data_IF_594478575622
#
_entry.id   IF_594478575622
#
_cell.length_a   1.000
_cell.length_b   1.000
_cell.length_c   1.000
_cell.angle_alpha   90.00
_cell.angle_beta   90.00
_cell.angle_gamma   90.00
#
_symmetry.space_group_name_H-M   'P 1'
#
loop_
_entity.id
_entity.type
_entity.pdbx_description
1 polymer ?
#
# COMPACT_ATOMS: atom_id res chain seq x y z
N UNK A 1 7.07 -24.45 -23.84
CA UNK A 1 6.87 -23.32 -22.98
C UNK A 1 7.13 -23.50 -21.46
N UNK A 2 8.56 -22.81 -21.47
CA UNK A 2 8.75 -23.20 -20.14
C UNK A 2 7.79 -22.38 -18.64
N UNK A 3 7.78 -23.48 -17.80
CA UNK A 3 6.74 -23.03 -16.63
C UNK A 3 7.74 -22.50 -14.99
N UNK A 4 7.38 -21.39 -15.00
CA UNK A 4 8.45 -20.92 -13.35
C UNK A 4 7.28 -21.56 -12.14
N UNK A 5 8.39 -21.87 -11.13
CA UNK A 5 7.90 -22.56 -10.07
C UNK A 5 7.68 -20.67 -9.32
N UNK A 6 6.44 -20.90 -7.72
CA UNK A 6 6.29 -20.31 -7.06
C UNK A 6 7.31 -19.16 -6.55
N UNK A 7 8.51 -19.50 -6.55
CA UNK A 7 9.73 -18.98 -6.03
C UNK A 7 9.97 -17.90 -7.02
N UNK A 8 10.70 -18.46 -8.26
CA UNK A 8 10.78 -17.53 -9.45
C UNK A 8 9.80 -16.81 -9.95
N UNK A 9 8.85 -16.76 -9.66
CA UNK A 9 7.75 -15.59 -9.88
C UNK A 9 7.66 -14.58 -9.43
N UNK A 10 7.14 -14.89 -7.90
CA UNK A 10 8.17 -14.15 -6.72
C UNK A 10 8.88 -13.30 -6.93
N UNK A 11 10.25 -13.45 -7.53
CA UNK A 11 11.80 -12.28 -7.49
C UNK A 11 10.99 -11.83 -8.61
N UNK A 12 10.31 -12.44 -10.03
CA UNK A 12 10.11 -11.60 -11.05
C UNK A 12 9.23 -10.69 -10.61
N UNK A 13 8.17 -10.46 -10.12
CA UNK A 13 7.32 -9.60 -9.53
C UNK A 13 8.28 -8.70 -8.82
N UNK A 14 9.39 -9.14 -8.00
CA UNK A 14 9.53 -8.29 -6.87
C UNK A 14 9.05 -8.53 -5.70
N UNK A 15 8.05 -9.54 -4.94
CA UNK A 15 7.48 -9.76 -3.81
C UNK A 15 7.92 -10.95 -3.40
N UNK A 16 7.41 -10.95 -2.20
CA UNK A 16 8.01 -11.89 -1.33
C UNK A 16 7.29 -13.20 -1.77
N UNK A 17 7.59 -14.58 -1.93
CA UNK A 17 6.54 -15.84 -1.78
C UNK A 17 5.67 -15.74 -1.00
N UNK A 18 5.68 -15.59 0.76
CA UNK A 18 4.62 -16.07 1.05
C UNK A 18 3.53 -14.91 0.61
N UNK A 19 3.47 -13.17 0.06
CA UNK A 19 3.08 -12.39 -0.61
C UNK A 19 1.97 -13.23 -1.73
N UNK A 20 3.11 -13.46 -2.45
CA UNK A 20 2.25 -14.62 -3.93
C UNK A 20 1.16 -15.76 -3.03
N UNK A 21 1.68 -16.05 -2.71
CA UNK A 21 0.80 -17.68 -1.99
C UNK A 21 -0.13 -16.58 -1.29
N UNK A 22 -0.39 -15.54 -0.50
CA UNK A 22 -1.30 -14.97 0.30
C UNK A 22 -2.33 -14.57 -0.88
N UNK A 23 -1.88 -14.00 -1.99
CA UNK A 23 -2.78 -13.10 -3.13
C UNK A 23 -3.66 -15.02 -3.62
N UNK A 24 -2.82 -16.28 -3.84
CA UNK A 24 -3.36 -17.14 -4.15
C UNK A 24 -4.86 -18.04 -3.04
N UNK A 25 -4.27 -17.53 -1.85
CA UNK A 25 -5.19 -18.48 -0.94
C UNK A 25 -6.26 -17.52 -0.81
N UNK A 26 -6.19 -16.08 -1.22
CA UNK A 26 -7.51 -15.46 -0.53
C UNK A 26 -8.38 -14.96 -1.86
N UNK A 27 -8.23 -16.09 -3.18
CA UNK A 27 -8.84 -15.68 -4.73
C UNK A 27 -8.37 -14.27 -5.04
N UNK A 28 -7.45 -13.87 -4.87
CA UNK A 28 -7.18 -12.30 -5.50
C UNK A 28 -6.59 -12.19 -6.88
N UNK A 29 -5.66 -13.65 -6.92
CA UNK A 29 -4.89 -14.07 -8.42
C UNK A 29 -5.52 -15.55 -8.81
N UNK A 30 -6.19 -15.57 -9.93
CA UNK A 30 -6.16 -16.97 -10.23
C UNK A 30 -5.25 -18.52 -9.79
N UNK A 31 -5.99 -19.29 -9.32
CA UNK A 31 -4.64 -21.09 -9.26
C UNK A 31 -4.10 -21.32 -10.52
N UNK A 32 -2.57 -21.09 -10.41
CA UNK A 32 -2.60 -21.83 -11.53
C UNK A 32 -2.50 -23.35 -11.28
N UNK A 33 -2.49 -23.97 -12.80
CA UNK A 33 -2.27 -25.44 -12.72
C UNK A 33 -1.13 -26.15 -11.73
N UNK A 34 -1.49 -27.38 -11.30
CA UNK A 34 -0.30 -28.00 -10.42
C UNK A 34 -0.05 -29.25 -11.40
N UNK A 35 1.22 -29.66 -11.45
CA UNK A 35 1.86 -31.10 -12.05
C UNK A 35 1.44 -31.76 -10.71
N UNK A 36 1.74 -33.35 -11.21
CA UNK A 36 1.22 -34.72 -10.69
C UNK A 36 2.11 -34.87 -9.33
N UNK A 37 3.20 -33.80 -9.12
CA UNK A 37 3.95 -33.21 -8.39
C UNK A 37 3.66 -32.61 -7.04
N UNK A 38 2.14 -32.22 -7.43
CA UNK A 38 1.59 -30.84 -6.17
C UNK A 38 1.48 -29.53 -6.96
N UNK A 39 2.99 -29.29 -7.00
CA UNK A 39 3.67 -27.97 -7.96
C UNK A 39 3.01 -27.16 -8.94
N UNK A 40 2.86 -25.85 -8.20
CA UNK A 40 2.14 -24.43 -8.90
C UNK A 40 3.16 -24.91 -10.42
N UNK A 41 2.60 -24.76 -11.82
CA UNK A 41 2.61 -24.12 -13.11
C UNK A 41 2.54 -22.82 -13.31
N UNK A 42 3.47 -21.75 -13.25
CA UNK A 42 3.35 -20.49 -13.98
C UNK A 42 2.99 -20.70 -15.20
N UNK A 43 2.67 -19.91 -15.98
CA UNK A 43 2.73 -19.54 -17.42
C UNK A 43 3.09 -18.08 -17.63
N UNK A 44 4.34 -18.39 -18.53
CA UNK A 44 4.66 -16.55 -18.83
C UNK A 44 3.00 -15.45 -18.74
N UNK A 45 2.06 -16.15 -19.32
CA UNK A 45 1.43 -15.35 -19.55
C UNK A 45 0.28 -15.04 -18.34
N UNK A 46 0.12 -15.97 -17.30
CA UNK A 46 -0.34 -15.45 -16.09
C UNK A 46 0.81 -14.72 -15.25
N UNK A 47 2.19 -14.60 -15.55
CA UNK A 47 3.08 -14.25 -14.86
C UNK A 47 2.66 -12.38 -14.88
N UNK A 48 2.47 -12.09 -16.26
CA UNK A 48 2.13 -10.70 -17.02
C UNK A 48 0.97 -10.33 -16.93
N UNK A 49 -0.25 -10.93 -16.38
CA UNK A 49 -1.42 -10.78 -15.79
C UNK A 49 -1.62 -9.95 -14.22
N UNK A 50 -0.52 -10.92 -13.54
CA UNK A 50 -0.26 -10.73 -12.06
C UNK A 50 0.27 -8.93 -11.91
N UNK A 51 1.62 -9.07 -12.87
CA UNK A 51 2.21 -7.67 -13.43
C UNK A 51 1.12 -6.52 -13.54
N UNK A 52 0.35 -7.21 -14.59
CA UNK A 52 -0.47 -6.11 -15.18
C UNK A 52 -1.41 -5.76 -13.57
N UNK A 53 -2.19 -6.41 -13.24
CA UNK A 53 -3.11 -6.19 -11.87
C UNK A 53 -2.39 -5.82 -10.90
N UNK A 54 -0.82 -5.54 -10.11
CA UNK A 54 -0.12 -5.00 -9.23
C UNK A 54 0.02 -3.49 -10.39
N UNK A 55 0.33 -3.50 -11.40
CA UNK A 55 0.60 -1.76 -12.34
C UNK A 55 -0.79 -1.10 -11.92
N UNK A 56 -1.97 -1.77 -12.21
CA UNK A 56 -3.73 -1.47 -12.13
C UNK A 56 -3.36 -1.18 -10.31
N UNK A 57 -2.79 -1.58 -9.89
CA UNK A 57 -2.90 -0.97 -8.03
C UNK A 57 -4.33 -1.75 -7.10
N UNK A 58 -4.82 -2.99 -7.75
CA UNK A 58 -5.62 -4.07 -8.02
C UNK A 58 -4.94 -4.96 -6.80
N UNK A 59 -3.43 -5.24 -7.26
CA UNK A 59 -3.23 -6.38 -5.87
C UNK A 59 -1.62 -5.36 -5.71
N UNK A 60 -2.39 -5.34 -3.93
CA UNK A 60 -0.79 -4.36 -3.58
C UNK A 60 0.36 -4.84 -3.03
N UNK A 61 0.96 -4.31 -3.61
CA UNK A 61 2.78 -4.92 -3.43
C UNK A 61 2.71 -5.18 -1.93
N UNK A 62 2.34 -4.59 -0.92
CA UNK A 62 2.61 -4.73 0.35
C UNK A 62 1.37 -6.01 1.25
N UNK A 63 2.33 -6.97 1.29
CA UNK A 63 2.61 -7.29 2.82
C UNK A 63 3.89 -6.58 3.04
N UNK A 64 4.31 -5.87 4.14
CA UNK A 64 4.69 -4.48 4.72
C UNK A 64 6.17 -4.82 4.24
N UNK A 65 6.56 -3.69 3.26
CA UNK A 65 8.05 -3.29 3.11
C UNK A 65 8.58 -2.65 4.61
N UNK A 66 9.18 -3.21 5.20
CA UNK A 66 9.90 -2.94 6.24
C UNK A 66 11.18 -1.75 5.62
N UNK A 67 10.73 -1.07 4.91
CA UNK A 67 11.72 -0.03 5.17
C UNK A 67 12.27 0.19 6.52
N UNK A 68 13.52 0.02 6.92
CA UNK A 68 13.69 0.74 8.55
C UNK A 68 13.32 2.29 8.32
N UNK A 69 12.45 2.93 8.96
CA UNK A 69 12.20 4.06 9.63
C UNK A 69 12.87 5.03 9.02
N UNK A 70 12.63 5.59 8.09
CA UNK A 70 13.79 6.98 7.78
C UNK A 70 13.10 8.12 7.22
N UNK A 71 13.81 8.86 7.80
CA UNK A 71 13.47 10.45 7.45
C UNK A 71 13.37 10.95 6.08
N UNK A 72 14.49 10.45 4.90
CA UNK A 72 14.68 10.56 3.63
C UNK A 72 13.39 11.20 2.98
N UNK A 73 13.51 12.23 2.34
CA UNK A 73 12.24 12.91 1.91
C UNK A 73 11.78 12.64 0.66
N UNK A 74 11.76 11.47 0.14
CA UNK A 74 11.92 10.43 -0.52
C UNK A 74 10.80 9.24 -0.32
N UNK A 75 10.85 8.83 1.18
CA UNK A 75 10.46 7.93 2.18
C UNK A 75 8.90 8.53 2.50
N UNK A 76 9.25 9.48 3.05
CA UNK A 76 8.38 10.49 3.83
C UNK A 76 7.23 10.73 2.59
N UNK A 77 7.85 10.66 1.34
CA UNK A 77 6.51 11.75 0.01
C UNK A 77 5.95 10.37 -0.22
N UNK A 78 6.65 8.85 -0.57
CA UNK A 78 5.75 7.61 -0.92
C UNK A 78 4.76 7.29 -0.23
N UNK A 79 5.01 7.32 1.11
CA UNK A 79 4.42 6.83 2.42
C UNK A 79 3.21 7.77 2.28
N UNK A 80 3.42 9.35 2.32
CA UNK A 80 2.26 10.02 1.83
C UNK A 80 1.26 9.80 0.77
N UNK A 81 1.96 9.52 0.04
CA UNK A 81 1.25 9.38 -1.27
C UNK A 81 0.38 7.84 -1.06
N UNK A 82 0.39 6.92 -0.33
CA UNK A 82 -0.73 5.95 0.18
C UNK A 82 -1.35 5.85 1.06
N UNK A 83 -0.84 6.69 1.93
CA UNK A 83 -2.04 7.26 3.21
C UNK A 83 -2.85 7.95 2.69
N UNK A 84 -2.65 9.11 1.22
CA UNK A 84 -3.86 10.14 0.75
C UNK A 84 -4.00 9.27 0.05
N UNK A 85 -4.14 7.57 -0.49
CA UNK A 85 -4.66 6.91 -1.63
C UNK A 85 -5.41 6.51 -0.77
N UNK A 86 -5.18 5.82 0.59
CA UNK A 86 -6.00 4.99 1.22
C UNK A 86 -7.57 5.60 2.03
N UNK A 87 -7.36 7.25 2.33
CA UNK A 87 -8.22 7.88 2.94
C UNK A 87 -9.00 8.13 1.96
N UNK A 88 -9.09 8.36 0.76
CA UNK A 88 -9.97 8.60 -0.67
C UNK A 88 -10.65 7.65 -1.14
N UNK A 89 -9.88 6.42 -1.06
CA UNK A 89 -10.49 4.98 -1.45
C UNK A 89 -11.16 4.62 0.03
N UNK A 90 -11.47 5.10 1.04
CA UNK A 90 -12.16 4.44 1.95
C UNK A 90 -13.13 5.88 2.43
N UNK A 91 -13.05 6.85 1.93
CA UNK A 91 -14.03 8.07 1.85
C UNK A 91 -13.84 8.37 3.25
N UNK A 92 -12.35 8.31 3.82
CA UNK A 92 -12.42 8.47 4.89
C UNK A 92 -11.80 10.52 5.05
N UNK A 93 -12.50 11.40 5.74
CA UNK A 93 -12.57 12.80 5.84
C UNK A 93 -10.40 13.16 6.66
N UNK A 94 -9.72 13.62 6.23
CA UNK A 94 -8.84 14.08 6.41
C UNK A 94 -8.58 14.73 7.80
N UNK A 95 -9.44 15.59 8.09
CA UNK A 95 -9.56 16.65 9.48
C UNK A 95 -9.74 14.92 10.30
N UNK A 96 -10.94 14.40 10.39
CA UNK A 96 -11.13 13.33 11.66
C UNK A 96 -9.76 12.48 11.31
N UNK A 97 -9.27 12.00 10.54
CA UNK A 97 -8.13 11.25 10.71
C UNK A 97 -7.12 12.10 11.03
N UNK A 98 -6.51 13.23 11.33
CA UNK A 98 -5.42 13.96 11.55
C UNK A 98 -6.27 14.41 13.15
N UNK A 99 -7.20 14.20 13.61
CA UNK A 99 -7.66 14.44 15.06
C UNK A 99 -7.39 13.45 16.23
N UNK A 100 -7.59 12.11 15.14
CA UNK A 100 -7.31 10.31 16.10
C UNK A 100 -6.13 10.41 15.90
N UNK A 101 -4.80 10.76 14.45
CA UNK A 101 -4.08 11.05 14.70
C UNK A 101 -3.07 11.65 15.65
N UNK A 102 -3.90 12.90 16.44
CA UNK A 102 -3.14 14.27 17.32
C UNK A 102 -3.82 13.12 18.48
N UNK A 103 -4.74 12.48 18.79
CA UNK A 103 -4.66 11.86 20.13
C UNK A 103 -4.09 10.89 20.13
N UNK A 104 -3.21 10.27 19.59
CA UNK A 104 -2.21 8.88 19.41
C UNK A 104 -0.94 9.76 19.64
N UNK A 105 -0.41 10.80 18.88
CA UNK A 105 0.82 11.23 18.88
C UNK A 105 0.36 13.05 19.51
N UNK A 106 1.25 13.46 20.22
CA UNK A 106 1.16 14.89 20.98
C UNK A 106 1.36 15.52 20.21
N UNK A 107 2.73 15.57 19.57
CA UNK A 107 3.30 16.24 18.87
C UNK A 107 2.85 16.74 17.11
N UNK A 108 1.66 15.91 16.96
CA UNK A 108 1.05 15.88 15.78
C UNK A 108 -0.51 17.00 16.21
N UNK A 109 -0.99 16.63 17.19
CA UNK A 109 -1.72 17.24 17.98
C UNK A 109 -1.43 18.60 18.12
N UNK A 110 -0.37 19.16 18.63
CA UNK A 110 0.07 20.52 19.02
C UNK A 110 0.42 21.09 17.55
N UNK A 111 0.75 20.82 16.80
CA UNK A 111 1.09 20.76 15.26
C UNK A 111 -0.16 21.63 14.79
N UNK A 112 -1.58 20.33 14.64
CA UNK A 112 -3.02 20.49 13.71
C UNK A 112 -3.68 21.86 14.45
N UNK A 113 -3.64 21.98 15.97
CA UNK A 113 -3.81 23.20 16.75
C UNK A 113 -3.41 24.21 16.23
N UNK A 114 -2.41 24.32 16.33
CA UNK A 114 -1.63 25.73 16.29
C UNK A 114 -1.97 26.36 15.05
N UNK A 115 -2.24 24.99 13.70
CA UNK A 115 -2.50 25.83 12.27
C UNK A 115 -4.14 26.31 12.39
N UNK A 116 -5.01 25.29 13.11
CA UNK A 116 -6.67 25.90 13.21
C UNK A 116 -6.75 27.50 14.59
N UNK A 117 -5.60 28.00 15.23
CA UNK A 117 -6.04 29.07 15.50
C UNK A 117 -4.98 30.04 14.79
N UNK A 118 -4.40 29.78 14.09
CA UNK A 118 -3.18 30.90 13.02
C UNK A 118 -4.58 30.91 11.91
N UNK A 119 -5.28 30.05 11.30
CA UNK A 119 -6.34 30.03 10.56
C UNK A 119 -7.69 30.94 10.99
N UNK A 120 -7.90 30.75 11.88
CA UNK A 120 -9.21 31.63 12.98
C UNK A 120 -8.92 33.01 13.04
N UNK A 121 -7.44 33.19 13.20
CA UNK A 121 -7.31 34.80 13.49
C UNK A 121 -6.90 35.61 12.13
N UNK A 122 -7.21 35.21 10.96
CA UNK A 122 -7.16 35.75 9.89
C UNK A 122 -8.28 35.93 9.25
N UNK A 123 -9.64 35.92 9.83
CA UNK A 123 -10.73 36.02 9.44
C UNK A 123 -11.89 37.37 10.63
N UNK A 124 -11.27 37.83 11.10
CA UNK A 124 -11.90 38.72 12.16
C UNK A 124 -11.00 39.88 12.22
N UNK A 125 -10.96 40.45 10.63
CA UNK A 125 -10.39 41.66 10.47
C UNK A 125 -11.24 41.98 9.34
N UNK A 126 -12.91 42.27 8.99
CA UNK A 126 -13.20 43.35 8.03
C UNK A 126 -14.78 43.70 8.50
N UNK A 127 -14.70 44.73 8.76
CA UNK A 127 -16.25 45.84 9.40
C UNK A 127 -16.53 45.00 10.28
#
# INVERSE_FOLDING_TARGET
MKYLTTLEVAHELKVSKQTLLNWLYADKIPEPPRNRKGYRLWSPSRVSLVKKMIGEGRLHKRTVVHREPSNRPEVVSEFAREVNQFLRDGKIDVESFLRELGRLNAGVGQRVNLRRTASGARGSKTA
#
